data_IF_842966919152
#
_entry.id   IF_842966919152
#
_cell.length_a   1.000
_cell.length_b   1.000
_cell.length_c   1.000
_cell.angle_alpha   90.00
_cell.angle_beta   90.00
_cell.angle_gamma   90.00
#
_symmetry.space_group_name_H-M   'P 1'
#
loop_
_entity.id
_entity.type
_entity.pdbx_description
1 polymer ?
#
# COMPACT_ATOMS: atom_id res chain seq x y z
N UNK A 1 -16.91 6.18 -4.18
CA UNK A 1 -17.12 7.66 -5.44
C UNK A 1 -15.82 8.56 -5.12
N UNK A 2 -17.19 9.17 -4.14
CA UNK A 2 -16.58 10.24 -3.92
C UNK A 2 -14.55 10.13 -3.11
N UNK A 3 -14.77 9.78 -2.64
CA UNK A 3 -13.29 9.13 -1.75
C UNK A 3 -12.33 8.91 -2.88
N UNK A 4 -12.20 8.39 -4.23
CA UNK A 4 -11.58 7.86 -5.21
C UNK A 4 -11.48 9.95 -6.02
N UNK A 5 -12.07 10.04 -6.09
CA UNK A 5 -12.65 11.40 -7.05
C UNK A 5 -11.74 12.70 -6.16
N UNK A 6 -11.64 12.72 -4.54
CA UNK A 6 -10.84 13.28 -3.93
C UNK A 6 -9.28 12.83 -3.94
N UNK A 7 -9.44 11.61 -3.53
CA UNK A 7 -7.94 11.52 -4.02
C UNK A 7 -6.97 11.94 -5.39
N UNK A 8 -7.59 12.04 -6.70
CA UNK A 8 -7.41 12.17 -7.77
C UNK A 8 -7.03 13.55 -7.53
N UNK A 9 -8.00 13.82 -7.26
CA UNK A 9 -8.09 15.74 -6.86
C UNK A 9 -6.63 15.97 -6.58
N UNK A 10 -6.53 15.54 -5.08
CA UNK A 10 -5.46 15.76 -4.44
C UNK A 10 -3.97 15.44 -4.92
N UNK A 11 -3.59 14.58 -5.61
CA UNK A 11 -3.14 14.20 -6.28
C UNK A 11 -2.14 15.28 -7.46
N UNK A 12 -3.47 15.79 -8.32
CA UNK A 12 -3.09 16.62 -9.25
C UNK A 12 -2.79 17.68 -8.54
N UNK A 13 -3.31 18.29 -7.24
CA UNK A 13 -3.04 19.20 -6.90
C UNK A 13 -1.35 18.89 -6.09
N UNK A 14 -1.10 18.40 -5.53
CA UNK A 14 0.68 17.58 -5.10
C UNK A 14 1.29 17.66 -6.64
N UNK A 15 0.75 17.27 -7.79
CA UNK A 15 1.81 17.22 -8.95
C UNK A 15 2.31 19.24 -8.98
N UNK A 16 1.04 19.38 -9.35
CA UNK A 16 1.04 20.52 -9.38
C UNK A 16 2.09 21.82 -8.68
N UNK A 17 2.25 21.42 -7.41
CA UNK A 17 3.13 21.86 -6.11
C UNK A 17 4.58 21.11 -6.96
N UNK A 18 4.64 19.99 -6.88
CA UNK A 18 5.79 19.54 -7.11
C UNK A 18 6.33 19.14 -8.51
N UNK A 19 6.32 19.74 -9.83
CA UNK A 19 6.55 19.52 -11.02
C UNK A 19 8.13 18.87 -11.34
N UNK A 20 8.82 18.73 -10.54
CA UNK A 20 10.02 18.05 -10.85
C UNK A 20 9.94 17.16 -10.13
N UNK A 21 9.35 15.96 -9.63
CA UNK A 21 9.40 14.90 -8.77
C UNK A 21 9.27 13.82 -9.97
N UNK A 22 9.88 13.10 -9.91
CA UNK A 22 10.45 11.99 -10.33
C UNK A 22 10.09 10.32 -9.67
N UNK A 23 9.57 10.31 -8.24
CA UNK A 23 9.09 9.71 -7.71
C UNK A 23 7.48 10.00 -6.83
N UNK A 24 6.78 9.15 -7.30
CA UNK A 24 5.41 9.34 -6.88
C UNK A 24 4.84 8.02 -5.75
N UNK A 25 4.63 7.82 -4.79
CA UNK A 25 4.21 6.66 -4.22
C UNK A 25 2.96 6.99 -2.97
N UNK A 26 2.05 6.07 -3.31
CA UNK A 26 0.42 6.17 -2.62
C UNK A 26 0.43 5.17 -1.79
N UNK A 27 -0.42 5.84 -0.35
CA UNK A 27 0.02 5.17 0.86
C UNK A 27 -1.62 5.11 1.36
N UNK A 28 -2.06 4.03 1.91
CA UNK A 28 -3.39 4.33 2.41
C UNK A 28 -3.55 2.94 3.71
N UNK A 29 -4.50 3.42 4.55
CA UNK A 29 -4.82 2.28 6.17
C UNK A 29 -6.38 2.14 5.73
N UNK A 30 -6.53 0.97 5.61
CA UNK A 30 -8.14 0.19 6.26
C UNK A 30 -8.57 0.66 5.00
N UNK A 31 -9.83 1.20 4.72
CA UNK A 31 -10.39 1.57 3.61
C UNK A 31 -9.56 2.56 2.86
N UNK A 32 -8.84 3.38 3.13
CA UNK A 32 -7.35 4.01 2.34
C UNK A 32 -6.95 3.36 1.85
N UNK A 33 -6.41 1.88 1.91
CA UNK A 33 -5.89 0.89 1.55
C UNK A 33 -6.85 0.54 -0.08
N UNK A 34 -7.59 0.48 0.03
CA UNK A 34 -8.73 0.33 -1.29
C UNK A 34 -8.26 1.12 -2.14
N UNK A 35 -8.56 2.57 -1.52
CA UNK A 35 -8.49 3.94 -2.66
C UNK A 35 -7.39 3.81 -3.39
N UNK A 36 -6.25 4.12 -2.15
CA UNK A 36 -4.70 4.06 -2.74
C UNK A 36 -4.76 2.45 -4.15
N UNK A 37 -4.79 1.73 -3.74
CA UNK A 37 -4.88 0.44 -4.81
C UNK A 37 -5.77 0.87 -5.92
N UNK A 38 -6.79 1.64 -5.72
CA UNK A 38 -7.91 2.11 -7.30
C UNK A 38 -7.08 3.14 -7.83
N UNK A 39 -6.33 4.14 -7.12
CA UNK A 39 -6.06 5.30 -7.85
C UNK A 39 -4.92 4.98 -8.36
N UNK A 40 -4.23 3.92 -7.93
CA UNK A 40 -2.63 3.24 -8.65
C UNK A 40 -2.90 2.87 -9.65
N UNK A 41 -4.35 1.86 -10.21
CA UNK A 41 -4.50 1.51 -11.58
C UNK A 41 -4.82 2.59 -12.34
N UNK A 42 -5.45 3.74 -11.91
CA UNK A 42 -5.69 4.86 -12.99
C UNK A 42 -4.45 5.64 -12.99
N UNK A 43 -3.89 6.16 -12.54
CA UNK A 43 -2.68 6.94 -12.27
C UNK A 43 -1.11 6.39 -12.47
N UNK A 44 -0.44 6.41 -13.79
CA UNK A 44 0.62 5.21 -14.04
C UNK A 44 1.66 5.97 -13.62
N UNK A 45 1.63 7.53 -13.34
CA UNK A 45 3.00 8.13 -12.99
C UNK A 45 2.84 7.97 -11.26
N UNK A 46 2.05 6.92 -10.28
CA UNK A 46 2.30 6.17 -9.22
C UNK A 46 3.37 5.15 -9.50
N UNK A 47 4.47 5.21 -9.00
CA UNK A 47 5.49 4.34 -9.05
C UNK A 47 5.44 3.34 -7.60
N UNK A 48 5.20 3.31 -6.43
CA UNK A 48 4.90 2.47 -5.98
C UNK A 48 3.57 2.83 -4.74
N UNK A 49 3.92 1.46 -4.12
CA UNK A 49 2.36 1.82 -3.14
C UNK A 49 2.91 0.94 -1.86
N UNK A 50 2.13 1.89 -0.64
CA UNK A 50 2.22 1.11 0.87
C UNK A 50 0.56 1.06 1.55
N UNK A 51 0.13 -0.37 1.58
CA UNK A 51 -0.87 -0.84 2.10
C UNK A 51 -1.02 -1.21 3.40
N UNK A 52 -1.62 -0.37 4.27
CA UNK A 52 -1.26 -0.65 5.65
C UNK A 52 -2.80 -1.36 5.79
N UNK A 53 -3.23 -2.55 6.36
CA UNK A 53 -4.48 -3.11 6.68
C UNK A 53 -5.28 -3.30 5.82
N UNK A 54 -5.02 -3.83 4.70
CA UNK A 54 -6.30 -4.06 3.96
C UNK A 54 -7.26 -4.73 4.06
N UNK A 55 -8.76 -5.00 3.71
CA UNK A 55 -9.43 -5.46 3.95
C UNK A 55 -10.04 -6.30 2.83
N UNK A 56 -9.34 -7.37 2.80
CA UNK A 56 -9.94 -8.17 1.03
C UNK A 56 -11.24 -9.33 1.59
N UNK A 57 -11.53 -9.19 2.51
CA UNK A 57 -12.52 -9.97 3.30
C UNK A 57 -14.25 -8.77 3.48
N UNK A 58 -13.43 -7.81 2.90
CA UNK A 58 -14.78 -6.54 2.48
C UNK A 58 -14.93 -6.44 1.22
N UNK A 59 -13.79 -5.83 0.44
CA UNK A 59 -13.47 -5.86 -0.41
C UNK A 59 -12.92 -6.27 -1.86
N UNK A 60 -12.97 -6.52 -2.93
CA UNK A 60 -12.34 -7.15 -3.94
C UNK A 60 -11.20 -6.62 -4.38
N UNK A 61 -10.02 -7.13 -4.57
CA UNK A 61 -9.00 -6.67 -4.92
C UNK A 61 -8.55 -7.26 -6.16
N UNK A 62 -9.49 -7.96 -6.92
CA UNK A 62 -9.07 -8.89 -8.20
C UNK A 62 -9.07 -7.87 -9.53
N UNK A 63 -9.55 -6.16 -9.24
CA UNK A 63 -8.72 -5.61 -10.17
C UNK A 63 -7.28 -5.40 -10.17
N UNK A 64 -6.79 -5.63 -9.52
CA UNK A 64 -5.26 -5.85 -9.16
C UNK A 64 -4.24 -6.74 -9.97
N UNK A 65 -5.00 -7.19 -11.12
CA UNK A 65 -4.17 -8.30 -12.01
C UNK A 65 -4.61 -8.06 -13.64
N UNK A 66 -2.98 -7.39 -14.32
CA UNK A 66 -2.14 -7.30 -12.66
C UNK A 66 -1.97 -5.92 -12.52
N UNK A 67 -1.03 -5.81 -11.07
CA UNK A 67 -0.98 -5.01 -10.14
C UNK A 67 0.43 -3.99 -10.79
N UNK A 68 -0.04 -2.53 -11.08
CA UNK A 68 1.17 -2.21 -12.33
C UNK A 68 2.29 -1.46 -11.56
N UNK A 69 2.81 -1.57 -10.24
CA UNK A 69 3.84 -1.40 -9.29
C UNK A 69 4.52 -2.23 -8.01
N UNK A 70 5.80 -2.05 -7.95
CA UNK A 70 5.77 -2.76 -6.57
C UNK A 70 5.56 -1.96 -5.30
N UNK A 71 5.52 -2.83 -4.16
CA UNK A 71 5.10 -2.23 -2.80
C UNK A 71 4.99 -2.54 -1.81
N UNK A 72 4.77 -2.48 -0.72
CA UNK A 72 4.62 -3.35 1.00
C UNK A 72 3.38 -3.14 1.14
N UNK A 73 2.67 -4.58 1.54
CA UNK A 73 1.49 -4.77 2.37
C UNK A 73 2.22 -5.12 4.17
N UNK A 74 1.30 -3.93 4.88
CA UNK A 74 1.81 -4.57 6.54
C UNK A 74 -0.03 -4.80 6.90
N UNK A 75 0.23 -6.03 7.69
CA UNK A 75 -1.01 -6.19 8.51
C UNK A 75 -0.74 -6.59 10.27
N UNK A 76 -1.41 -6.61 10.81
CA UNK A 76 -1.49 -6.83 12.25
C UNK A 76 -1.97 -8.32 12.53
N UNK A 77 -0.48 -9.16 12.98
CA UNK A 77 -1.58 -10.58 13.13
C UNK A 77 -2.74 -11.00 14.25
N UNK A 78 -3.00 -9.60 14.98
CA UNK A 78 -4.18 -9.53 15.86
C UNK A 78 -4.64 -8.71 15.51
N UNK A 79 -5.45 -8.52 14.20
CA UNK A 79 -6.37 -7.64 13.16
C UNK A 79 -7.67 -8.70 13.83
N UNK A 80 -8.38 -7.98 14.27
CA UNK A 80 -9.38 -8.65 14.62
C UNK A 80 -10.97 -8.67 13.39
N UNK A 81 -10.34 -7.18 12.94
CA UNK A 81 -11.29 -7.00 11.59
C UNK A 81 -11.14 -7.70 10.49
N UNK A 82 -10.01 -7.80 10.32
CA UNK A 82 -9.22 -8.91 8.76
C UNK A 82 -8.64 -10.38 9.21
N UNK A 83 -9.22 -11.08 9.04
CA UNK A 83 -8.54 -12.52 9.15
C UNK A 83 -7.18 -11.92 8.70
N UNK A 84 -5.62 -12.69 8.94
CA UNK A 84 -4.64 -12.84 8.48
C UNK A 84 -4.50 -13.83 7.27
N UNK A 85 -5.36 -14.72 7.42
CA UNK A 85 -4.90 -15.33 5.81
C UNK A 85 -5.61 -14.70 5.02
N UNK A 86 -6.58 -13.93 4.89
CA UNK A 86 -7.48 -13.04 3.90
C UNK A 86 -6.12 -12.19 3.07
N UNK A 87 -5.25 -11.32 4.21
CA UNK A 87 -4.80 -10.65 3.99
C UNK A 87 -2.97 -11.57 2.98
N UNK A 88 -2.71 -12.31 3.59
CA UNK A 88 -1.78 -13.46 3.05
C UNK A 88 -2.62 -14.13 1.74
N UNK A 89 -3.57 -14.17 1.43
CA UNK A 89 -3.93 -14.66 0.13
C UNK A 89 -4.12 -13.41 -1.24
N UNK A 90 -4.14 -12.18 -0.35
CA UNK A 90 -3.96 -11.38 -1.15
C UNK A 90 -2.38 -11.36 -1.68
N UNK A 91 -1.56 -10.75 -0.59
CA UNK A 91 -0.45 -10.99 -0.93
C UNK A 91 0.25 -11.87 -1.87
N UNK A 92 0.29 -13.09 -1.36
CA UNK A 92 0.89 -14.07 -2.67
C UNK A 92 0.37 -13.85 -3.87
N UNK A 93 -1.17 -13.43 -4.16
CA UNK A 93 -1.64 -13.43 -5.36
C UNK A 93 -0.59 -12.20 -6.54
N UNK A 94 -0.14 -10.94 -4.91
CA UNK A 94 0.78 -9.72 -6.04
C UNK A 94 1.82 -10.48 -6.27
N UNK A 95 2.15 -11.14 -4.99
CA UNK A 95 3.72 -11.85 -5.05
C UNK A 95 4.44 -12.69 -6.29
N UNK A 96 3.25 -13.50 -6.54
CA UNK A 96 2.66 -14.10 -7.98
C UNK A 96 3.19 -13.60 -9.19
N UNK A 97 3.13 -11.92 -9.26
CA UNK A 97 3.23 -11.36 -10.77
C UNK A 97 4.57 -11.15 -11.01
N UNK A 98 4.98 -11.39 -12.33
CA UNK A 98 6.32 -11.09 -12.78
C UNK A 98 6.25 -9.03 -12.94
N UNK A 99 7.83 -9.03 -12.76
CA UNK A 99 7.94 -7.63 -12.76
C UNK A 99 8.08 -6.46 -11.95
N UNK A 100 6.90 -6.84 -10.76
CA UNK A 100 6.70 -6.15 -9.07
C UNK A 100 7.43 -6.73 -8.64
N UNK A 101 7.72 -6.36 -7.21
CA UNK A 101 8.39 -6.80 -6.30
C UNK A 101 7.09 -6.40 -5.01
N UNK A 102 6.30 -7.44 -4.14
CA UNK A 102 5.63 -7.11 -3.33
C UNK A 102 6.05 -7.37 -1.99
N UNK A 103 6.51 -6.79 -1.21
CA UNK A 103 6.86 -7.04 0.32
C UNK A 103 5.69 -7.52 1.41
N UNK A 104 5.77 -8.32 2.00
CA UNK A 104 4.57 -8.47 3.15
C UNK A 104 4.85 -8.66 4.21
N UNK A 105 4.44 -7.69 5.37
CA UNK A 105 5.18 -7.93 6.75
C UNK A 105 3.60 -8.13 7.55
N UNK A 106 3.91 -9.35 8.52
CA UNK A 106 2.70 -9.03 9.48
C UNK A 106 3.31 -8.71 10.82
N UNK A 107 2.96 -7.61 11.54
CA UNK A 107 3.52 -7.61 12.72
C UNK A 107 3.15 -8.02 13.92
N UNK A 108 3.81 -8.25 14.92
CA UNK A 108 3.29 -9.85 15.58
C UNK A 108 2.65 -8.55 17.34
N UNK A 109 1.68 -8.79 17.82
CA UNK A 109 1.01 -8.45 18.49
C UNK A 109 0.17 -7.02 18.38
N UNK A 110 0.11 -6.76 17.22
CA UNK A 110 -0.70 -5.93 16.11
C UNK A 110 -2.24 -5.97 15.87
N UNK A 111 -2.61 -5.14 16.11
CA UNK A 111 -4.46 -5.34 16.09
C UNK A 111 -4.68 -4.29 14.78
N UNK A 112 -5.94 -4.42 14.09
CA UNK A 112 -6.37 -3.70 13.02
C UNK A 112 -6.19 -2.34 13.22
N UNK A 113 -5.49 -1.53 13.85
CA UNK A 113 -5.29 -0.10 14.30
C UNK A 113 -3.83 0.18 14.90
N UNK A 114 -3.28 -1.12 14.98
CA UNK A 114 -1.72 -0.98 15.67
C UNK A 114 -1.84 0.09 16.99
N UNK A 115 -2.51 -0.52 18.02
CA UNK A 115 -2.68 0.37 19.18
C UNK A 115 -1.38 -0.50 19.84
N UNK A 116 -0.59 0.40 20.03
CA UNK A 116 0.34 0.30 21.37
C UNK A 116 1.46 -0.20 20.23
N UNK A 117 1.67 -0.32 19.27
CA UNK A 117 2.66 -1.41 18.34
C UNK A 117 2.84 -0.24 17.27
N UNK A 118 2.62 0.97 17.16
CA UNK A 118 2.95 2.02 16.23
C UNK A 118 4.43 2.07 15.79
N UNK A 119 4.95 2.03 16.84
CA UNK A 119 6.27 2.29 16.89
C UNK A 119 7.46 1.13 16.02
N UNK A 120 6.51 -0.37 15.82
CA UNK A 120 6.81 -1.82 14.73
C UNK A 120 6.22 -1.08 13.13
N UNK A 121 5.45 -0.69 13.48
CA UNK A 121 4.87 -0.32 11.73
C UNK A 121 5.46 1.04 11.59
N UNK A 122 6.53 1.74 12.20
CA UNK A 122 6.61 3.03 11.90
C UNK A 122 8.40 2.57 11.63
N UNK A 123 8.88 1.25 11.99
CA UNK A 123 10.40 0.84 11.95
C UNK A 123 10.24 0.24 10.51
N UNK A 124 9.45 -0.48 10.45
CA UNK A 124 9.41 -1.27 9.18
C UNK A 124 8.96 -0.44 7.83
N UNK A 125 8.11 0.60 8.08
CA UNK A 125 8.37 1.89 6.94
C UNK A 125 9.37 2.23 6.42
N UNK A 126 9.90 2.87 7.58
CA UNK A 126 11.07 4.01 7.29
C UNK A 126 12.29 3.07 6.68
N UNK A 127 12.17 1.73 7.29
CA UNK A 127 13.10 0.91 6.24
C UNK A 127 12.83 0.65 4.99
N UNK A 128 11.69 0.44 4.92
CA UNK A 128 10.89 0.44 3.75
C UNK A 128 11.64 1.36 2.53
N UNK A 129 11.17 2.48 3.12
CA UNK A 129 11.52 3.86 2.14
C UNK A 129 12.42 4.46 2.03
N UNK A 130 13.42 4.05 2.95
CA UNK A 130 14.89 4.59 2.91
C UNK A 130 15.56 3.50 1.64
N UNK A 131 15.26 2.04 1.66
CA UNK A 131 16.28 1.03 0.78
C UNK A 131 15.72 1.12 -0.42
N UNK A 132 14.07 1.57 -0.26
CA UNK A 132 13.61 1.90 -1.84
C UNK A 132 14.09 3.23 -2.69
N UNK A 133 14.20 4.17 -1.71
CA UNK A 133 14.98 5.48 -2.44
C UNK A 133 16.20 5.30 -2.92
N UNK A 134 17.18 4.29 -1.75
CA UNK A 134 18.82 4.30 -2.11
C UNK A 134 18.81 3.62 -3.31
N UNK A 135 18.35 2.42 -3.43
CA UNK A 135 18.30 1.71 -4.11
C UNK A 135 18.24 2.49 -5.83
N UNK A 136 17.09 3.22 -5.76
CA UNK A 136 17.50 3.84 -7.29
C UNK A 136 18.57 5.25 -7.90
N UNK A 137 19.61 5.38 -6.48
CA UNK A 137 20.60 5.92 -7.15
C UNK A 137 22.18 5.22 -7.03
N UNK A 138 21.32 3.93 -6.65
CA UNK A 138 22.85 2.65 -7.37
C UNK A 138 22.95 2.68 -8.91
#
# INVERSE_FOLDING_TARGET
LGELADAAAALDWLQRQNPNTNQCWVSGFSFGALMCMQLLMRRPEITRFISISPQPNLYDFNFLAPCPASGIMLHGKKDELVPVEETQRLAQKLQSQKNITVEYEEISGANHFYDNEVHKLNKILCSYIEKELNSRFR
#
